data_IF_770681891152
#
_entry.id   IF_770681891152
#
_cell.length_a   1.000
_cell.length_b   1.000
_cell.length_c   1.000
_cell.angle_alpha   90.00
_cell.angle_beta   90.00
_cell.angle_gamma   90.00
#
_symmetry.space_group_name_H-M   'P 1'
#
loop_
_entity.id
_entity.type
_entity.pdbx_description
1 polymer ?
#
# COMPACT_ATOMS: atom_id res chain seq x y z
N UNK A 1 27.80 9.36 9.16
CA UNK A 1 27.90 10.29 7.74
C UNK A 1 27.32 9.97 6.27
N UNK A 2 26.11 10.39 5.99
CA UNK A 2 25.13 10.26 4.85
C UNK A 2 25.96 11.32 3.73
N UNK A 3 26.07 10.93 2.39
CA UNK A 3 26.47 11.75 1.29
C UNK A 3 25.57 10.98 0.19
N UNK A 4 25.11 11.77 -0.59
CA UNK A 4 24.54 12.13 -1.22
C UNK A 4 24.85 12.55 -2.90
N UNK A 5 24.74 12.11 -4.09
CA UNK A 5 25.65 11.84 -5.23
C UNK A 5 23.72 11.70 -6.76
N UNK A 6 23.68 13.07 -7.26
CA UNK A 6 22.57 12.74 -7.97
C UNK A 6 23.08 13.39 -9.52
N UNK A 7 22.48 12.39 -10.28
CA UNK A 7 22.90 12.43 -11.59
C UNK A 7 21.60 12.86 -11.96
N UNK A 8 21.63 13.94 -12.98
CA UNK A 8 20.34 14.41 -13.87
C UNK A 8 20.44 13.74 -15.27
N UNK A 9 20.16 13.82 -16.46
CA UNK A 9 20.42 13.47 -17.52
C UNK A 9 18.88 14.14 -18.21
N UNK A 10 19.29 15.25 -18.74
CA UNK A 10 17.48 15.34 -20.19
C UNK A 10 17.60 14.83 -20.93
N UNK A 11 17.22 13.94 -21.88
CA UNK A 11 17.31 13.35 -23.15
C UNK A 11 16.49 14.64 -23.91
N UNK A 12 15.46 15.37 -23.45
CA UNK A 12 14.72 16.47 -24.12
C UNK A 12 13.86 16.91 -23.37
N UNK A 13 12.83 17.74 -23.94
CA UNK A 13 12.00 18.99 -22.77
C UNK A 13 10.76 17.88 -22.31
N UNK A 14 11.35 16.59 -22.79
CA UNK A 14 9.85 15.37 -22.56
C UNK A 14 10.41 14.54 -21.28
N UNK A 15 11.90 13.99 -21.48
CA UNK A 15 12.55 13.18 -21.06
C UNK A 15 13.28 12.85 -20.68
N UNK A 16 13.32 13.07 -19.14
CA UNK A 16 14.36 13.17 -17.69
C UNK A 16 14.50 11.96 -17.20
N UNK A 17 15.95 12.11 -17.02
CA UNK A 17 16.41 10.33 -16.75
C UNK A 17 17.15 11.24 -14.90
N UNK A 18 16.81 10.48 -13.78
CA UNK A 18 16.93 11.01 -12.89
C UNK A 18 18.15 9.53 -12.31
N UNK A 19 19.17 9.29 -11.28
CA UNK A 19 19.59 8.48 -10.69
C UNK A 19 20.59 8.80 -9.13
N UNK A 20 20.22 8.23 -8.64
CA UNK A 20 20.62 8.80 -7.17
C UNK A 20 21.10 7.55 -6.68
N UNK A 21 22.40 8.02 -6.16
CA UNK A 21 23.15 7.00 -5.11
C UNK A 21 23.54 7.61 -4.39
N UNK A 22 22.62 6.95 -2.87
CA UNK A 22 23.27 7.03 -1.42
C UNK A 22 23.60 6.70 -1.15
N UNK A 23 25.31 7.14 -0.17
CA UNK A 23 26.10 6.37 0.69
C UNK A 23 25.88 6.86 1.83
N UNK A 24 25.73 5.61 2.77
CA UNK A 24 25.52 5.80 4.39
C UNK A 24 26.55 4.95 4.94
N UNK A 25 27.12 5.84 5.92
CA UNK A 25 28.00 4.71 7.20
C UNK A 25 27.42 5.23 8.27
N UNK A 26 27.34 4.33 8.98
CA UNK A 26 26.57 4.15 10.51
C UNK A 26 27.30 3.37 11.54
N UNK A 27 27.74 3.81 12.38
CA UNK A 27 28.48 3.24 13.77
C UNK A 27 27.47 2.38 14.56
N UNK A 28 27.76 1.32 14.81
CA UNK A 28 26.77 0.81 15.93
C UNK A 28 27.52 0.10 17.07
N UNK A 29 26.91 0.87 18.04
CA UNK A 29 28.08 0.53 19.44
C UNK A 29 27.06 0.01 20.46
N UNK A 30 27.52 -0.87 21.29
CA UNK A 30 26.84 -1.37 22.43
C UNK A 30 28.00 -2.25 23.19
N UNK A 31 27.37 -1.90 24.71
CA UNK A 31 28.56 -2.49 25.47
C UNK A 31 28.81 -3.94 24.91
N UNK A 32 28.55 -4.79 24.21
CA UNK A 32 28.71 -6.10 23.52
C UNK A 32 28.91 -6.29 22.17
N UNK A 33 29.30 -4.88 21.34
CA UNK A 33 29.03 -5.22 20.12
C UNK A 33 29.08 -3.87 19.55
N UNK A 34 30.50 -3.54 18.76
CA UNK A 34 30.71 -2.79 17.97
C UNK A 34 31.07 -2.56 16.54
N UNK A 35 29.99 -2.30 15.63
CA UNK A 35 30.17 -2.77 14.30
C UNK A 35 29.68 -1.39 13.13
N UNK A 36 30.79 -1.04 12.44
CA UNK A 36 30.77 0.06 11.36
C UNK A 36 29.97 -0.77 10.18
N UNK A 37 28.75 -0.45 9.65
CA UNK A 37 28.07 -0.76 8.65
C UNK A 37 27.86 0.45 7.67
N UNK A 38 28.23 -0.07 6.22
CA UNK A 38 28.25 0.89 5.30
C UNK A 38 27.27 0.15 3.94
N UNK A 39 26.22 1.33 3.55
CA UNK A 39 24.85 1.30 2.91
C UNK A 39 25.24 2.15 1.48
N UNK A 40 24.55 1.49 0.59
CA UNK A 40 25.20 1.94 -0.17
C UNK A 40 23.04 2.29 -1.15
N UNK A 41 22.20 2.97 -0.74
CA UNK A 41 21.25 3.15 -1.75
C UNK A 41 20.86 3.38 -2.83
N UNK A 42 20.95 2.93 -4.37
CA UNK A 42 20.64 3.43 -5.18
C UNK A 42 19.31 3.96 -5.81
N UNK A 43 18.92 4.82 -6.52
CA UNK A 43 17.54 5.21 -6.96
C UNK A 43 17.78 5.69 -8.32
N UNK A 44 16.66 5.12 -9.21
CA UNK A 44 16.73 5.71 -10.79
C UNK A 44 15.12 6.24 -11.02
N UNK A 45 14.65 7.11 -11.81
CA UNK A 45 13.86 7.90 -11.48
C UNK A 45 13.96 8.34 -13.62
N UNK A 46 12.88 7.37 -13.99
CA UNK A 46 12.65 8.45 -15.56
C UNK A 46 11.41 8.66 -15.62
N UNK A 47 11.22 9.53 -16.15
CA UNK A 47 9.89 10.45 -16.53
C UNK A 47 9.79 11.38 -17.99
N UNK A 48 8.71 10.67 -18.39
CA UNK A 48 8.06 10.95 -19.40
C UNK A 48 6.83 12.21 -19.93
N UNK A 49 7.07 13.31 -19.81
CA UNK A 49 6.09 14.24 -19.60
C UNK A 49 5.58 14.49 -21.01
N UNK A 50 3.99 15.20 -20.97
CA UNK A 50 3.70 15.98 -22.08
C UNK A 50 3.61 15.22 -23.42
N UNK A 51 3.61 13.61 -23.97
CA UNK A 51 3.39 13.42 -25.32
C UNK A 51 2.03 13.37 -25.38
N UNK A 52 1.32 13.11 -26.13
CA UNK A 52 0.35 13.12 -26.83
C UNK A 52 -0.67 11.84 -26.27
N UNK A 53 -0.05 11.12 -25.73
CA UNK A 53 -0.31 10.05 -25.09
C UNK A 53 -0.61 10.12 -23.32
N UNK A 54 0.28 11.19 -22.89
CA UNK A 54 -0.01 11.82 -21.19
C UNK A 54 1.17 11.63 -20.90
N UNK A 55 1.44 11.35 -19.13
CA UNK A 55 2.62 11.36 -18.67
C UNK A 55 3.09 10.11 -18.02
N UNK A 56 4.20 9.59 -18.16
CA UNK A 56 4.86 8.27 -17.49
C UNK A 56 5.70 8.14 -16.44
N UNK A 57 5.78 7.82 -15.67
CA UNK A 57 7.31 7.67 -14.82
C UNK A 57 7.13 6.19 -14.58
N UNK A 58 8.97 5.95 -14.64
CA UNK A 58 9.29 4.29 -13.48
C UNK A 58 9.67 4.76 -13.22
N UNK A 59 10.10 4.32 -11.77
CA UNK A 59 10.98 4.71 -11.04
C UNK A 59 11.54 3.19 -9.93
N UNK A 60 13.02 2.96 -10.05
CA UNK A 60 12.95 1.84 -9.06
C UNK A 60 14.07 2.56 -8.22
N UNK A 61 13.82 1.89 -7.17
CA UNK A 61 14.92 1.88 -5.63
C UNK A 61 15.09 1.22 -4.80
N UNK A 62 16.25 1.02 -3.99
CA UNK A 62 17.26 -0.06 -3.16
C UNK A 62 17.17 0.85 -2.06
N UNK A 63 16.51 0.47 -0.83
CA UNK A 63 16.98 1.41 0.26
C UNK A 63 17.25 -0.06 1.51
N UNK A 64 18.68 0.99 2.03
CA UNK A 64 19.04 -0.25 2.90
C UNK A 64 18.55 0.87 4.89
N UNK A 65 17.89 -0.06 5.41
CA UNK A 65 17.84 0.58 7.00
C UNK A 65 18.63 -0.21 8.09
N UNK A 66 18.55 0.16 8.76
CA UNK A 66 19.40 -0.56 10.62
C UNK A 66 17.70 -0.60 10.97
N UNK A 67 17.96 -1.80 11.91
CA UNK A 67 16.85 -2.10 12.87
C UNK A 67 16.80 -1.30 14.17
N UNK A 68 15.88 -0.66 14.14
CA UNK A 68 15.31 -0.10 15.57
C UNK A 68 16.51 -0.50 16.92
N UNK A 69 16.70 0.25 17.90
CA UNK A 69 16.87 -0.50 19.13
C UNK A 69 16.18 -1.35 20.36
N UNK A 70 15.18 -1.44 19.80
CA UNK A 70 14.33 -2.13 20.74
C UNK A 70 14.44 -3.40 20.17
N UNK A 71 14.37 -3.63 18.87
CA UNK A 71 14.60 -4.71 18.00
C UNK A 71 15.77 -5.55 18.05
N UNK A 72 16.67 -4.73 18.80
CA UNK A 72 18.48 -4.91 19.22
C UNK A 72 18.86 -5.47 20.66
N UNK A 73 17.36 -5.02 21.20
CA UNK A 73 17.48 -5.76 22.87
C UNK A 73 17.23 -6.70 23.30
N UNK A 74 18.29 -7.56 23.82
CA UNK A 74 18.27 -8.98 23.87
C UNK A 74 17.45 -9.58 25.26
N UNK A 75 17.63 -8.03 25.91
CA UNK A 75 16.79 -8.67 27.36
C UNK A 75 15.48 -8.16 27.49
N UNK A 76 14.73 -9.65 28.36
CA UNK A 76 13.29 -8.99 28.15
C UNK A 76 12.73 -7.64 28.40
N UNK A 77 11.76 -7.58 28.14
CA UNK A 77 11.41 -5.85 28.30
C UNK A 77 9.57 -6.36 28.80
N UNK A 78 9.33 -5.40 29.68
CA UNK A 78 7.78 -5.82 29.88
C UNK A 78 7.24 -4.50 29.16
N UNK A 79 6.34 -4.97 28.05
CA UNK A 79 5.48 -3.88 27.01
C UNK A 79 3.90 -4.01 28.07
N UNK A 80 3.64 -4.75 28.72
CA UNK A 80 1.91 -5.19 28.98
C UNK A 80 2.41 -5.61 30.74
N UNK A 81 1.24 -6.05 31.39
CA UNK A 81 1.03 -6.42 32.78
C UNK A 81 1.40 -8.18 32.24
N UNK A 82 1.37 -8.54 30.79
CA UNK A 82 1.19 -10.24 30.88
C UNK A 82 2.05 -9.83 29.26
N UNK A 83 2.90 -9.19 29.01
CA UNK A 83 3.60 -9.23 27.48
C UNK A 83 4.95 -9.01 27.72
N UNK A 84 5.47 -9.60 27.09
CA UNK A 84 7.14 -9.78 27.12
C UNK A 84 7.69 -9.53 25.69
N UNK A 85 8.32 -8.94 25.19
CA UNK A 85 9.41 -8.42 24.38
C UNK A 85 10.75 -8.61 24.37
N UNK A 86 11.20 -9.51 23.88
CA UNK A 86 13.24 -9.61 23.56
C UNK A 86 13.45 -9.60 21.98
N UNK A 87 14.45 -8.52 21.96
CA UNK A 87 15.00 -8.23 21.09
C UNK A 87 16.02 -9.42 20.02
N UNK A 88 16.58 -9.72 19.54
CA UNK A 88 17.81 -9.95 18.83
C UNK A 88 19.11 -9.71 18.04
N UNK A 89 19.91 -10.21 18.41
CA UNK A 89 21.27 -9.64 17.82
C UNK A 89 21.64 -9.21 15.98
N UNK A 90 22.19 -8.34 16.23
CA UNK A 90 22.05 -7.73 14.57
C UNK A 90 22.60 -8.92 13.54
N UNK A 91 22.24 -9.08 12.39
CA UNK A 91 22.61 -9.84 12.09
C UNK A 91 23.06 -9.19 10.17
N UNK A 92 22.15 -8.39 10.01
CA UNK A 92 22.14 -8.07 8.49
C UNK A 92 21.24 -6.50 8.42
N UNK A 93 21.53 -5.79 7.36
CA UNK A 93 20.51 -4.79 7.62
C UNK A 93 19.71 -5.09 6.46
N UNK A 94 18.07 -4.43 7.04
CA UNK A 94 17.14 -4.44 6.24
C UNK A 94 16.89 -4.02 5.00
N UNK A 95 16.73 -4.72 3.63
CA UNK A 95 16.92 -4.41 2.54
C UNK A 95 15.33 -4.14 2.22
N UNK A 96 15.04 -2.96 1.25
CA UNK A 96 13.72 -3.22 0.76
C UNK A 96 13.76 -2.59 -0.88
N UNK A 97 13.54 -3.19 -1.71
CA UNK A 97 13.09 -3.05 -3.07
C UNK A 97 11.73 -2.47 -3.44
N UNK A 98 11.93 -1.35 -4.19
CA UNK A 98 10.69 -0.80 -4.73
C UNK A 98 10.71 -0.23 -5.99
N UNK A 99 9.52 -1.08 -6.91
CA UNK A 99 9.43 -0.46 -8.25
C UNK A 99 7.69 0.42 -8.64
N UNK A 100 8.21 1.59 -8.59
CA UNK A 100 6.67 2.08 -9.55
C UNK A 100 6.39 2.06 -10.82
N UNK A 101 5.20 2.25 -11.29
CA UNK A 101 4.96 3.21 -12.88
C UNK A 101 4.04 3.30 -12.08
N UNK A 102 3.87 4.72 -13.01
CA UNK A 102 2.68 5.57 -12.95
C UNK A 102 2.53 6.08 -14.51
N UNK A 103 1.53 6.21 -14.72
CA UNK A 103 0.73 6.85 -15.80
C UNK A 103 -0.58 7.65 -15.72
N UNK A 104 -0.29 9.00 -16.24
CA UNK A 104 -1.70 10.15 -16.25
C UNK A 104 -1.76 10.57 -17.80
N UNK A 105 -3.30 10.28 -17.85
CA UNK A 105 -3.29 10.94 -19.00
C UNK A 105 -4.68 11.89 -19.19
N UNK A 106 -4.85 13.24 -19.41
CA UNK A 106 -5.95 14.24 -18.95
C UNK A 106 -6.28 14.87 -19.87
N UNK A 107 -7.44 15.19 -20.76
CA UNK A 107 -7.83 15.75 -21.84
C UNK A 107 -9.12 16.29 -21.71
N UNK A 108 -8.40 17.79 -21.66
CA UNK A 108 -9.36 18.95 -21.35
C UNK A 108 -10.48 19.28 -22.10
N UNK A 109 -10.73 19.09 -23.18
CA UNK A 109 -11.37 19.20 -24.50
C UNK A 109 -12.69 18.15 -23.82
N UNK A 110 -12.33 16.53 -23.73
CA UNK A 110 -13.16 16.00 -23.73
C UNK A 110 -13.24 15.35 -22.23
N UNK A 111 -12.68 16.27 -21.36
CA UNK A 111 -12.61 15.91 -19.40
C UNK A 111 -12.80 14.50 -19.48
N UNK A 112 -11.19 14.59 -19.74
CA UNK A 112 -11.57 12.93 -19.69
C UNK A 112 -10.07 12.49 -18.91
N UNK A 113 -10.17 11.65 -18.25
CA UNK A 113 -8.47 11.42 -17.17
C UNK A 113 -8.68 10.19 -16.89
N UNK A 114 -7.34 9.32 -17.08
CA UNK A 114 -6.98 7.96 -16.68
C UNK A 114 -5.60 8.38 -15.79
N UNK A 115 -5.41 7.25 -14.44
CA UNK A 115 -4.71 7.72 -13.62
C UNK A 115 -4.34 6.34 -13.42
N UNK A 116 -2.94 5.68 -13.59
CA UNK A 116 -3.03 4.05 -13.05
C UNK A 116 -1.39 4.31 -12.48
N UNK A 117 -1.39 3.47 -11.10
CA UNK A 117 -0.47 3.11 -10.55
C UNK A 117 -0.04 1.74 -10.66
N UNK A 118 1.20 1.10 -10.67
CA UNK A 118 1.56 0.04 -10.43
C UNK A 118 3.13 -0.02 -9.41
N UNK A 119 3.03 -1.14 -8.46
CA UNK A 119 3.65 -0.62 -7.11
C UNK A 119 3.96 -2.34 -6.66
N UNK A 120 5.50 -2.72 -6.76
CA UNK A 120 6.14 -3.64 -6.76
C UNK A 120 6.87 -2.88 -5.39
N UNK A 121 6.58 -3.74 -4.31
CA UNK A 121 8.07 -3.83 -3.32
C UNK A 121 8.38 -4.86 -2.39
N UNK A 122 9.66 -5.79 -2.25
CA UNK A 122 10.36 -6.84 -2.10
C UNK A 122 11.16 -6.33 -0.70
N UNK A 123 10.67 -6.70 0.31
CA UNK A 123 11.77 -6.56 1.44
C UNK A 123 12.52 -7.70 2.10
N UNK A 124 13.72 -7.91 1.01
CA UNK A 124 14.23 -8.96 1.47
C UNK A 124 14.77 -8.90 2.82
N UNK A 125 14.45 -9.00 4.23
CA UNK A 125 14.80 -8.60 5.46
C UNK A 125 14.05 -8.34 6.13
N UNK A 126 13.22 -8.51 6.93
CA UNK A 126 12.56 -7.80 8.10
C UNK A 126 12.79 -8.25 9.60
N UNK A 127 12.61 -7.56 10.71
CA UNK A 127 12.40 -8.11 11.87
C UNK A 127 10.79 -8.77 11.71
N UNK A 128 10.44 -9.73 12.24
CA UNK A 128 9.22 -10.18 12.29
C UNK A 128 8.75 -10.57 14.23
N UNK A 129 7.91 -10.47 14.90
CA UNK A 129 7.39 -11.01 15.87
C UNK A 129 7.19 -12.22 15.73
N UNK A 130 8.38 -13.29 16.38
CA UNK A 130 7.05 -14.72 17.38
C UNK A 130 6.90 -14.59 18.27
N UNK A 131 5.25 -14.69 18.44
CA UNK A 131 4.88 -15.07 19.14
C UNK A 131 4.47 -16.10 20.37
N UNK A 132 4.84 -16.31 21.00
CA UNK A 132 4.90 -17.40 22.35
C UNK A 132 3.52 -16.99 23.19
N UNK A 133 2.07 -17.77 23.03
CA UNK A 133 1.34 -17.38 23.76
C UNK A 133 0.59 -18.36 24.39
N UNK A 134 0.71 -18.31 25.69
CA UNK A 134 0.60 -19.43 27.16
C UNK A 134 -0.86 -18.92 27.48
N UNK A 135 -1.45 -19.60 28.41
CA UNK A 135 -2.47 -19.11 29.61
C UNK A 135 -2.33 -17.84 30.44
N UNK A 136 -1.31 -17.19 31.01
CA UNK A 136 -0.90 -16.48 31.55
C UNK A 136 0.15 -15.06 31.05
N UNK A 137 0.90 -15.50 30.02
CA UNK A 137 1.71 -14.91 28.95
C UNK A 137 1.76 -15.12 27.90
N UNK A 138 2.13 -14.15 27.21
CA UNK A 138 2.57 -13.23 26.32
C UNK A 138 3.79 -13.49 25.81
N UNK A 139 4.50 -14.29 25.13
CA UNK A 139 6.25 -13.67 24.94
C UNK A 139 6.80 -13.44 23.74
N UNK A 140 6.96 -12.34 23.07
CA UNK A 140 7.34 -11.54 21.93
C UNK A 140 8.58 -11.53 22.04
N UNK A 141 9.47 -12.79 20.42
CA UNK A 141 10.56 -11.84 20.42
C UNK A 141 10.89 -11.32 18.97
N UNK A 142 11.68 -10.86 18.42
CA UNK A 142 11.91 -10.45 17.21
C UNK A 142 13.20 -11.17 16.86
N UNK A 143 12.41 -11.83 15.43
CA UNK A 143 13.62 -12.71 14.67
C UNK A 143 13.39 -12.15 12.93
N UNK A 144 14.65 -11.85 12.76
CA UNK A 144 15.34 -11.83 11.66
C UNK A 144 14.71 -12.76 10.65
N UNK A 145 14.01 -12.36 9.39
CA UNK A 145 13.65 -13.48 8.20
C UNK A 145 13.41 -12.76 7.07
N UNK A 146 13.12 -13.39 5.72
CA UNK A 146 12.38 -13.34 4.78
C UNK A 146 11.79 -12.32 5.06
N UNK A 147 11.65 -11.38 3.86
CA UNK A 147 10.65 -10.20 4.30
C UNK A 147 9.57 -10.15 3.58
N UNK A 148 8.75 -9.43 3.60
CA UNK A 148 7.02 -9.22 2.94
C UNK A 148 7.20 -8.64 1.71
N UNK A 149 6.67 -9.35 0.59
CA UNK A 149 6.22 -8.81 -1.34
C UNK A 149 5.15 -8.43 -1.35
N UNK A 150 4.90 -7.28 -1.93
CA UNK A 150 3.57 -6.89 -2.26
C UNK A 150 3.43 -6.02 -3.61
N UNK A 151 2.19 -6.46 -4.22
CA UNK A 151 2.35 -6.16 -5.64
C UNK A 151 1.27 -5.26 -5.82
N UNK A 152 0.93 -3.87 -5.46
CA UNK A 152 -0.35 -3.13 -5.98
C UNK A 152 -0.71 -2.50 -7.17
N UNK A 153 -1.66 -2.29 -8.02
CA UNK A 153 -2.54 -2.21 -8.80
C UNK A 153 -3.70 -0.85 -8.56
N UNK A 154 -3.53 -0.06 -8.98
CA UNK A 154 -4.67 1.72 -8.91
C UNK A 154 -5.04 1.72 -10.37
N UNK A 155 -5.84 1.96 -10.36
CA UNK A 155 -6.78 1.99 -11.76
C UNK A 155 -7.70 3.42 -11.33
N UNK A 156 -7.64 4.49 -12.23
CA UNK A 156 -9.07 5.07 -11.69
C UNK A 156 -9.21 6.41 -13.44
N UNK A 157 -10.55 6.30 -13.49
CA UNK A 157 -11.18 6.84 -15.16
C UNK A 157 -12.25 7.84 -14.74
N UNK A 158 -11.57 8.76 -15.50
CA UNK A 158 -12.95 9.99 -15.14
C UNK A 158 -13.11 10.49 -16.10
N UNK A 159 -14.77 10.65 -16.81
CA UNK A 159 -15.11 10.75 -17.58
C UNK A 159 -16.39 11.75 -17.44
N UNK A 160 -16.52 12.70 -18.51
CA UNK A 160 -17.23 13.87 -18.07
C UNK A 160 -18.00 14.10 -19.56
N UNK A 161 -19.69 13.46 -19.78
CA UNK A 161 -20.56 13.24 -20.75
C UNK A 161 -21.05 14.40 -20.70
N UNK A 162 -21.27 15.99 -21.92
CA UNK A 162 -21.83 16.66 -21.65
C UNK A 162 -23.02 16.92 -22.44
N UNK A 163 -23.24 16.00 -23.38
CA UNK A 163 -24.68 15.70 -23.73
C UNK A 163 -25.70 14.98 -22.37
N UNK A 164 -24.98 14.21 -21.66
CA UNK A 164 -26.02 13.69 -20.50
C UNK A 164 -25.69 14.57 -19.44
N UNK A 165 -24.74 15.44 -19.10
CA UNK A 165 -24.02 15.86 -18.24
C UNK A 165 -24.11 16.03 -16.63
N UNK A 166 -23.02 14.01 -17.29
CA UNK A 166 -22.86 13.02 -15.90
C UNK A 166 -21.17 13.09 -16.11
N UNK A 167 -21.07 13.21 -14.93
CA UNK A 167 -19.51 12.68 -14.27
C UNK A 167 -19.28 11.58 -14.36
N UNK A 168 -18.61 10.60 -14.26
CA UNK A 168 -18.70 9.22 -14.44
C UNK A 168 -17.03 9.04 -13.77
N UNK A 169 -16.87 8.12 -12.84
CA UNK A 169 -16.24 7.47 -12.27
C UNK A 169 -15.49 6.30 -12.20
N UNK A 170 -14.51 5.26 -12.91
CA UNK A 170 -14.21 3.96 -12.18
C UNK A 170 -13.21 3.94 -11.57
N UNK A 171 -12.89 3.39 -10.27
CA UNK A 171 -11.64 2.84 -9.62
C UNK A 171 -11.63 1.57 -9.33
N UNK A 172 -10.28 0.81 -9.40
CA UNK A 172 -9.90 -0.28 -9.20
C UNK A 172 -9.11 -0.13 -8.27
N UNK A 173 -8.88 -1.00 -7.14
CA UNK A 173 -7.67 -1.08 -6.08
C UNK A 173 -7.63 -2.60 -6.20
N UNK A 174 -6.39 -3.00 -6.22
CA UNK A 174 -5.51 -4.50 -6.27
C UNK A 174 -4.67 -4.41 -5.22
N UNK A 175 -4.65 -5.54 -4.45
CA UNK A 175 -3.39 -5.54 -3.41
C UNK A 175 -3.23 -6.99 -3.15
N UNK A 176 -1.84 -7.18 -3.16
CA UNK A 176 -1.43 -8.84 -3.11
C UNK A 176 0.20 -8.88 -1.90
N UNK A 177 -0.56 -9.41 -0.63
CA UNK A 177 0.74 -9.48 0.03
C UNK A 177 1.32 -10.83 0.24
N UNK A 178 2.34 -10.87 0.64
CA UNK A 178 2.90 -12.87 1.15
C UNK A 178 3.53 -11.75 2.09
N UNK A 179 3.74 -12.43 3.35
CA UNK A 179 4.46 -11.58 5.13
C UNK A 179 4.76 -13.17 5.45
N UNK A 180 5.95 -13.22 5.33
CA UNK A 180 6.12 -14.39 7.22
C UNK A 180 5.73 -14.11 8.27
N UNK A 181 4.55 -14.93 9.13
CA UNK A 181 4.05 -15.25 9.81
C UNK A 181 4.49 -15.79 11.13
N UNK A 182 4.72 -16.04 12.25
CA UNK A 182 4.90 -17.18 13.07
C UNK A 182 4.14 -17.12 14.48
N UNK A 183 3.23 -17.71 14.57
CA UNK A 183 2.07 -18.16 15.81
C UNK A 183 2.84 -19.79 16.42
N UNK A 184 2.84 -19.66 17.42
CA UNK A 184 2.88 -20.92 18.25
C UNK A 184 3.71 -22.00 17.42
N UNK A 185 4.84 -21.48 16.94
CA UNK A 185 5.25 -22.31 15.99
C UNK A 185 7.03 -22.22 16.59
N UNK A 186 7.51 -22.58 15.42
CA UNK A 186 9.44 -23.23 15.90
C UNK A 186 9.35 -22.49 14.42
N UNK A 187 8.63 -22.41 13.01
CA UNK A 187 8.48 -22.05 11.88
C UNK A 187 8.06 -20.89 10.95
N UNK A 188 8.31 -20.06 10.50
CA UNK A 188 7.88 -18.63 9.81
C UNK A 188 6.90 -19.59 9.19
N UNK A 189 5.39 -19.44 8.81
CA UNK A 189 4.61 -19.88 7.36
C UNK A 189 4.19 -18.55 6.31
N UNK A 190 4.23 -18.71 5.27
CA UNK A 190 3.72 -17.44 4.25
C UNK A 190 2.09 -17.24 4.73
N UNK A 191 2.19 -15.77 5.15
CA UNK A 191 0.66 -15.42 4.67
C UNK A 191 0.72 -15.24 3.54
N UNK A 192 -0.25 -15.46 3.04
CA UNK A 192 -1.04 -14.59 1.79
C UNK A 192 -1.92 -14.03 1.87
N UNK A 193 -2.08 -12.57 1.07
CA UNK A 193 -3.55 -11.83 1.54
C UNK A 193 -3.48 -11.37 -0.32
N UNK A 194 -4.90 -11.04 -0.21
CA UNK A 194 -5.43 -10.68 -1.41
C UNK A 194 -6.89 -9.44 -1.20
N UNK A 195 -6.57 -8.42 -1.91
CA UNK A 195 -7.76 -7.10 -1.57
C UNK A 195 -8.24 -6.65 -3.19
N UNK A 196 -9.22 -7.07 -3.42
CA UNK A 196 -9.78 -5.99 -4.55
C UNK A 196 -10.65 -5.36 -4.11
N UNK A 197 -10.80 -4.15 -4.95
CA UNK A 197 -11.82 -2.94 -5.28
C UNK A 197 -12.13 -2.74 -6.38
N UNK A 198 -13.51 -2.78 -6.41
CA UNK A 198 -13.99 -2.19 -7.45
C UNK A 198 -14.80 -0.94 -7.22
N UNK A 199 -15.05 0.09 -7.66
CA UNK A 199 -15.53 1.09 -7.32
C UNK A 199 -16.48 2.14 -8.17
N UNK A 200 -17.63 1.86 -9.24
CA UNK A 200 -18.47 3.35 -10.20
C UNK A 200 -18.92 4.26 -9.35
N UNK A 201 -18.95 5.40 -9.69
CA UNK A 201 -19.99 6.57 -8.90
C UNK A 201 -20.03 7.30 -10.36
N UNK A 202 -21.34 7.78 -10.56
CA UNK A 202 -21.65 8.88 -10.86
C UNK A 202 -22.67 10.10 -11.13
N UNK A 203 -22.07 11.38 -11.22
CA UNK A 203 -23.07 12.38 -10.71
C UNK A 203 -23.46 13.64 -11.34
N UNK A 204 -24.92 13.52 -11.66
CA UNK A 204 -25.10 14.17 -12.88
C UNK A 204 -25.15 15.83 -12.17
N UNK A 205 -24.98 16.54 -13.07
CA UNK A 205 -24.61 18.34 -13.47
C UNK A 205 -26.27 18.71 -14.06
N UNK A 206 -27.01 18.40 -13.94
CA UNK A 206 -28.60 19.23 -14.70
C UNK A 206 -28.27 21.22 -14.14
N UNK A 207 -29.15 21.76 -14.94
CA UNK A 207 -29.38 23.05 -14.72
C UNK A 207 -30.61 22.96 -13.81
N UNK A 208 -31.59 22.01 -13.87
CA UNK A 208 -32.86 21.41 -13.07
C UNK A 208 -32.48 21.59 -11.85
N UNK A 209 -33.68 21.53 -10.89
CA UNK A 209 -33.61 21.46 -9.32
C UNK A 209 -33.31 20.17 -9.14
N UNK A 210 -33.21 18.88 -9.40
CA UNK A 210 -32.10 18.26 -9.27
C UNK A 210 -31.12 17.41 -9.64
N UNK A 211 -30.46 16.79 -9.09
CA UNK A 211 -28.91 16.18 -8.94
C UNK A 211 -29.15 15.05 -8.39
N UNK A 212 -28.27 13.99 -9.05
CA UNK A 212 -28.19 12.88 -8.26
C UNK A 212 -26.68 12.54 -8.26
N UNK A 213 -26.26 12.21 -7.31
CA UNK A 213 -25.48 11.09 -6.90
C UNK A 213 -25.19 9.82 -6.78
N UNK A 214 -24.64 8.86 -7.58
CA UNK A 214 -25.15 7.21 -7.44
C UNK A 214 -23.99 6.84 -7.70
N UNK A 215 -23.70 5.34 -6.92
CA UNK A 215 -22.66 4.70 -7.09
C UNK A 215 -22.90 2.91 -6.87
N UNK A 216 -21.96 2.48 -7.20
CA UNK A 216 -21.67 0.93 -6.20
C UNK A 216 -20.12 0.78 -6.22
N UNK A 217 -19.97 -0.28 -4.98
CA UNK A 217 -18.43 -0.98 -5.16
C UNK A 217 -18.47 -2.06 -4.55
N UNK A 218 -17.85 -2.80 -5.20
CA UNK A 218 -17.68 -4.31 -4.82
C UNK A 218 -16.08 -4.49 -3.90
N UNK A 219 -15.96 -5.13 -2.87
CA UNK A 219 -14.82 -5.18 -2.59
C UNK A 219 -14.81 -6.74 -1.96
N UNK A 220 -13.25 -7.38 -2.15
CA UNK A 220 -12.88 -8.86 -2.00
C UNK A 220 -11.73 -8.16 -1.36
N UNK A 221 -12.00 -9.21 -0.08
CA UNK A 221 -10.19 -9.62 0.91
C UNK A 221 -10.68 -11.12 1.13
N UNK A 222 -9.46 -11.67 0.87
CA UNK A 222 -9.08 -12.97 0.89
C UNK A 222 -7.33 -12.91 1.48
N UNK A 223 -7.23 -14.25 2.83
CA UNK A 223 -6.81 -14.56 3.30
C UNK A 223 -6.18 -15.98 3.72
N UNK A 224 -5.25 -16.54 3.43
CA UNK A 224 -4.45 -17.71 3.94
C UNK A 224 -3.27 -17.90 4.30
N UNK A 225 -3.26 -18.13 5.65
CA UNK A 225 -2.28 -19.05 6.71
C UNK A 225 -2.61 -19.97 7.43
N UNK A 226 -1.56 -20.82 7.19
CA UNK A 226 -1.47 -22.18 7.49
C UNK A 226 -2.51 -23.25 7.24
N UNK A 227 -3.38 -22.77 6.53
CA UNK A 227 -4.64 -23.50 6.02
C UNK A 227 -5.70 -23.03 5.94
N UNK A 228 -5.58 -21.96 7.17
CA UNK A 228 -6.86 -21.40 7.29
C UNK A 228 -7.50 -20.38 6.38
N UNK A 229 -8.11 -20.02 5.25
CA UNK A 229 -8.46 -19.54 4.48
C UNK A 229 -9.79 -18.37 4.91
N UNK A 230 -9.47 -17.45 5.22
CA UNK A 230 -10.81 -16.13 5.21
C UNK A 230 -11.36 -15.61 4.31
N UNK A 231 -12.64 -14.94 4.07
CA UNK A 231 -12.72 -14.31 2.76
C UNK A 231 -13.91 -13.81 3.11
N UNK A 232 -13.89 -12.42 2.75
CA UNK A 232 -14.89 -10.97 3.53
C UNK A 232 -14.99 -10.76 1.96
N UNK A 233 -16.65 -10.69 1.57
CA UNK A 233 -17.02 -9.96 0.43
C UNK A 233 -17.96 -8.71 0.72
N UNK A 234 -17.47 -7.24 0.47
CA UNK A 234 -19.03 -6.50 0.29
C UNK A 234 -19.24 -5.71 -0.86
N UNK A 235 -20.46 -5.35 -0.85
CA UNK A 235 -20.96 -4.79 -1.89
C UNK A 235 -21.96 -3.57 -1.05
N UNK A 236 -21.98 -2.62 -1.65
CA UNK A 236 -22.20 -1.47 -1.55
C UNK A 236 -23.00 -0.29 -2.82
N UNK A 237 -24.44 -0.16 -2.37
CA UNK A 237 -24.67 0.71 -3.30
C UNK A 237 -25.34 1.66 -2.50
N UNK A 238 -25.06 2.86 -3.37
CA UNK A 238 -25.99 4.67 -2.61
C UNK A 238 -26.14 5.23 -3.79
N UNK A 239 -27.65 6.37 -3.41
CA UNK A 239 -27.92 7.12 -4.40
C UNK A 239 -28.34 8.39 -3.40
N UNK A 240 -28.10 9.36 -3.52
CA UNK A 240 -28.26 10.62 -3.00
C UNK A 240 -28.95 11.62 -4.14
N UNK A 241 -29.86 12.09 -3.67
CA UNK A 241 -30.93 12.92 -4.18
C UNK A 241 -30.53 14.38 -4.15
N UNK A 242 -30.19 15.26 -4.50
CA UNK A 242 -30.30 16.77 -4.21
C UNK A 242 -31.00 17.50 -4.93
N UNK A 243 -31.89 18.17 -4.37
CA UNK A 243 -33.01 18.86 -4.84
C UNK A 243 -33.35 20.54 -4.29
N UNK A 244 -33.05 21.34 -4.53
CA UNK A 244 -32.55 22.65 -4.64
C UNK A 244 -34.32 23.69 -4.33
N UNK A 245 -34.89 23.82 -3.91
CA UNK A 245 -36.21 24.12 -3.51
C UNK A 245 -36.36 25.19 -3.57
N UNK A 246 -35.29 25.97 -3.20
CA UNK A 246 -35.30 27.60 -3.55
C UNK A 246 -33.77 28.24 -3.60
N UNK A 247 -33.45 29.50 -4.08
CA UNK A 247 -32.45 29.69 -4.22
C UNK A 247 -31.66 29.54 -2.85
N UNK A 248 -31.83 29.58 -1.66
CA UNK A 248 -31.37 29.53 -0.21
C UNK A 248 -32.15 28.00 0.35
N UNK A 249 -32.76 27.54 -0.15
CA UNK A 249 -33.01 25.91 0.55
C UNK A 249 -33.21 25.00 -0.38
N UNK A 250 -31.66 23.70 0.22
CA UNK A 250 -31.82 22.47 -0.36
C UNK A 250 -31.66 21.23 0.25
N UNK A 251 -32.53 20.69 -0.51
CA UNK A 251 -33.31 19.39 0.89
C UNK A 251 -31.93 18.38 -0.26
N UNK A 252 -31.72 17.24 0.76
CA UNK A 252 -30.88 16.07 0.23
C UNK A 252 -31.25 15.20 0.72
N UNK A 253 -31.51 13.73 0.01
CA UNK A 253 -31.92 12.25 0.77
C UNK A 253 -30.73 11.57 0.35
N UNK A 254 -30.03 11.46 1.52
CA UNK A 254 -28.90 9.84 0.89
C UNK A 254 -29.05 8.52 1.73
N UNK A 255 -29.02 7.93 0.62
CA UNK A 255 -29.40 6.31 0.60
C UNK A 255 -28.55 5.38 0.26
N UNK A 256 -28.50 4.37 1.43
CA UNK A 256 -27.15 3.33 1.19
C UNK A 256 -27.29 2.37 1.22
N UNK A 257 -27.41 1.44 0.75
CA UNK A 257 -27.56 -0.59 0.68
C UNK A 257 -26.04 -1.00 1.16
N UNK A 258 -26.16 -1.99 1.91
CA UNK A 258 -24.80 -2.51 2.15
C UNK A 258 -24.74 -4.29 2.61
N UNK A 259 -23.80 -4.81 2.03
CA UNK A 259 -24.45 -5.99 1.82
C UNK A 259 -22.72 -6.98 2.16
N UNK A 260 -22.96 -7.72 3.01
CA UNK A 260 -21.48 -8.61 3.88
C UNK A 260 -21.45 -9.85 3.98
N UNK A 261 -20.82 -10.61 2.86
CA UNK A 261 -20.56 -11.88 3.14
C UNK A 261 -19.38 -12.40 3.61
N UNK A 262 -19.40 -12.85 4.90
CA UNK A 262 -18.08 -13.40 5.35
C UNK A 262 -17.60 -14.80 5.65
N UNK A 263 -16.84 -15.30 5.40
CA UNK A 263 -16.82 -17.04 5.24
C UNK A 263 -15.12 -17.01 5.40
N UNK A 264 -15.10 -18.10 6.63
CA UNK A 264 -13.86 -18.66 7.35
C UNK A 264 -13.83 -20.13 6.84
N UNK A 265 -12.84 -20.49 5.99
CA UNK A 265 -12.76 -22.00 5.78
C UNK A 265 -11.76 -22.42 6.79
N UNK A 266 -11.44 -23.56 7.47
CA UNK A 266 -10.34 -24.09 8.17
C UNK A 266 -10.59 -25.61 7.39
N UNK A 267 -9.21 -25.84 6.94
CA UNK A 267 -8.74 -27.45 6.30
C UNK A 267 -8.13 -27.97 7.07
N UNK A 268 -8.70 -28.89 7.94
CA UNK A 268 -8.48 -29.76 9.31
C UNK A 268 -7.25 -30.60 7.88
N UNK A 269 -6.39 -31.08 8.00
CA UNK A 269 -5.24 -32.12 7.64
C UNK A 269 -5.49 -33.00 8.66
#
# INVERSE_FOLDING_TARGET
IIQENTLRYNFSKKIDLTSNINFQQTFLKNNSFSNDIFFINPSIYLNIKKTGFGNFSLSHSENNTLPEINQLTTNFQLTDYRSFLQGTTFQKPLKNQTISLNYSYYNDEKRFSINTNIFYSNSKSIFNTSSNLTSDFNFNSYIQTKGNESYNFNFSLVNYSRKLKLASKIETLNNWITSPLNVNSTEFSNAKSYSNSIKYSATTYFKSKINLDFGFSYNNFQSNFQGIKTTNKTKDAFLNINYKVSKTILAESNNSLYYVNNKNYSFNN
#
